data_IF_872774348031
#
_entry.id   IF_872774348031
#
_cell.length_a   1.000
_cell.length_b   1.000
_cell.length_c   1.000
_cell.angle_alpha   90.00
_cell.angle_beta   90.00
_cell.angle_gamma   90.00
#
_symmetry.space_group_name_H-M   'P 1'
#
loop_
_entity.id
_entity.type
_entity.pdbx_description
1 polymer ?
#
# COMPACT_ATOMS: atom_id res chain seq x y z
N UNK A 1 15.99 8.29 -5.74
CA UNK A 1 15.95 9.16 -7.30
C UNK A 1 14.16 8.73 -7.59
N UNK A 2 13.50 7.79 -7.28
CA UNK A 2 11.49 7.56 -7.72
C UNK A 2 11.19 8.83 -7.16
N UNK A 3 11.55 8.84 -5.16
CA UNK A 3 10.81 9.96 -4.49
C UNK A 3 10.90 11.62 -4.80
N UNK A 4 12.06 11.76 -5.80
CA UNK A 4 12.73 13.12 -6.52
C UNK A 4 12.62 13.34 -7.61
N UNK A 5 11.04 12.75 -8.35
CA UNK A 5 11.24 13.13 -9.31
C UNK A 5 10.12 14.06 -9.58
N UNK A 6 9.64 14.35 -10.74
CA UNK A 6 8.84 15.74 -10.99
C UNK A 6 6.93 14.70 -10.79
N UNK A 7 6.60 14.51 -10.04
CA UNK A 7 5.43 13.97 -9.54
C UNK A 7 3.99 14.90 -10.39
N UNK A 8 4.04 15.79 -11.23
CA UNK A 8 3.09 17.00 -12.04
C UNK A 8 3.61 16.53 -13.43
N UNK A 9 3.98 16.07 -14.25
CA UNK A 9 4.12 16.27 -15.35
C UNK A 9 3.41 16.94 -16.45
N UNK A 10 4.38 17.97 -16.89
CA UNK A 10 3.46 18.97 -17.62
C UNK A 10 3.64 18.56 -19.75
N UNK A 11 4.63 17.87 -19.78
CA UNK A 11 4.80 17.40 -21.27
C UNK A 11 5.04 15.78 -21.40
N UNK A 12 5.59 15.80 -22.73
CA UNK A 12 5.49 13.93 -22.90
C UNK A 12 7.07 13.64 -22.35
N UNK A 13 7.71 14.20 -22.64
CA UNK A 13 9.03 13.52 -22.14
C UNK A 13 9.18 13.51 -20.61
N UNK A 14 8.69 14.40 -20.04
CA UNK A 14 8.38 14.01 -18.48
C UNK A 14 7.37 13.07 -18.00
N UNK A 15 6.51 12.99 -18.83
CA UNK A 15 5.66 12.04 -18.57
C UNK A 15 6.18 10.53 -18.60
N UNK A 16 6.92 10.53 -19.46
CA UNK A 16 7.56 9.53 -20.38
C UNK A 16 8.77 8.74 -18.71
N UNK A 17 9.76 10.07 -18.35
CA UNK A 17 10.44 9.74 -17.33
C UNK A 17 9.72 9.31 -16.21
N UNK A 18 8.57 9.82 -15.76
CA UNK A 18 7.81 9.59 -14.78
C UNK A 18 7.33 8.30 -14.75
N UNK A 19 6.85 7.91 -15.89
CA UNK A 19 5.60 6.31 -15.89
C UNK A 19 7.29 5.11 -16.13
N UNK A 20 8.67 5.51 -16.72
CA UNK A 20 9.59 4.76 -16.35
C UNK A 20 10.26 4.41 -14.92
N UNK A 21 10.39 5.85 -13.96
CA UNK A 21 10.61 5.66 -12.72
C UNK A 21 9.32 4.59 -12.19
N UNK A 22 8.42 5.05 -12.29
CA UNK A 22 7.24 4.03 -11.37
C UNK A 22 7.25 2.72 -12.48
N UNK A 23 8.11 1.95 -13.25
CA UNK A 23 8.26 0.72 -13.54
C UNK A 23 9.01 0.17 -12.57
N UNK A 24 10.32 1.14 -12.64
CA UNK A 24 11.45 0.29 -11.73
C UNK A 24 10.86 0.32 -10.51
N UNK A 25 10.80 1.12 -10.13
CA UNK A 25 9.99 1.13 -8.30
C UNK A 25 9.44 0.06 -8.62
N UNK A 26 8.23 -0.25 -9.31
CA UNK A 26 7.02 -1.32 -9.39
C UNK A 26 8.20 -2.59 -8.91
N UNK A 27 8.80 -2.57 -10.44
CA UNK A 27 10.11 -3.83 -10.24
C UNK A 27 11.25 -3.81 -9.17
N UNK A 28 11.44 -3.09 -8.57
CA UNK A 28 11.84 -3.27 -7.46
C UNK A 28 11.28 -3.50 -5.68
N UNK A 29 10.21 -3.17 -5.90
CA UNK A 29 9.14 -3.52 -5.10
C UNK A 29 8.73 -5.38 -5.53
N UNK A 30 8.29 -5.51 -6.78
CA UNK A 30 8.05 -7.33 -6.81
C UNK A 30 9.70 -7.88 -6.48
N UNK A 31 11.01 -7.37 -6.90
CA UNK A 31 12.04 -8.24 -6.88
C UNK A 31 12.87 -8.40 -5.35
N UNK A 32 12.06 -7.56 -4.07
CA UNK A 32 12.14 -7.30 -3.00
C UNK A 32 10.99 -7.81 -2.25
N UNK A 33 10.13 -8.16 -2.46
CA UNK A 33 9.06 -8.21 -1.34
C UNK A 33 8.08 -8.66 -2.24
N UNK A 34 8.16 -9.75 -3.00
CA UNK A 34 7.25 -10.89 -4.20
C UNK A 34 6.58 -11.70 -3.10
N UNK A 35 7.05 -12.32 -1.86
CA UNK A 35 6.36 -13.01 -1.04
C UNK A 35 5.20 -12.37 -0.32
N UNK A 36 5.30 -10.93 0.09
CA UNK A 36 4.38 -10.29 0.97
C UNK A 36 3.71 -9.41 -0.25
N UNK A 37 3.92 -8.90 -1.26
CA UNK A 37 3.17 -8.02 -2.01
C UNK A 37 1.83 -8.52 -2.14
N UNK A 38 1.22 -9.63 -2.45
CA UNK A 38 -0.26 -10.59 -2.58
C UNK A 38 -0.55 -10.28 -0.97
N UNK A 39 -0.54 -9.91 0.07
CA UNK A 39 -1.30 -10.24 1.15
C UNK A 39 -0.63 -8.72 2.47
N UNK A 40 -0.76 -7.83 1.63
CA UNK A 40 -0.50 -6.44 2.21
C UNK A 40 -1.83 -5.29 1.93
N UNK A 41 -2.85 -6.26 1.72
CA UNK A 41 -4.34 -5.60 1.18
C UNK A 41 -5.30 -5.04 2.53
N UNK A 42 -6.04 -4.29 2.41
CA UNK A 42 -6.94 -3.62 3.43
C UNK A 42 -7.94 -4.82 3.51
N UNK A 43 -8.47 -5.70 2.94
CA UNK A 43 -8.59 -6.82 3.11
C UNK A 43 -8.21 -7.87 4.17
N UNK A 44 -7.01 -7.80 4.11
CA UNK A 44 -6.15 -8.75 4.81
C UNK A 44 -5.92 -8.27 6.20
N UNK A 45 -5.79 -6.53 6.28
CA UNK A 45 -5.87 -6.35 7.58
C UNK A 45 -6.70 -6.30 8.35
N UNK A 46 -8.44 -6.36 7.69
CA UNK A 46 -9.24 -6.26 7.89
C UNK A 46 -9.61 -8.05 8.87
N UNK A 47 -9.01 -8.84 8.32
CA UNK A 47 -9.40 -10.16 8.90
C UNK A 47 -8.24 -9.81 10.18
N UNK A 48 -6.69 -9.33 9.89
CA UNK A 48 -6.01 -9.55 11.20
C UNK A 48 -6.78 -8.71 12.65
N UNK A 49 -7.73 -8.11 11.96
CA UNK A 49 -8.26 -7.06 12.94
C UNK A 49 -9.47 -7.70 13.82
N UNK A 50 -9.82 -8.72 13.13
CA UNK A 50 -10.91 -9.82 13.86
C UNK A 50 -10.15 -10.96 14.56
N UNK A 51 -9.18 -11.21 14.02
CA UNK A 51 -7.78 -12.25 14.60
C UNK A 51 -7.63 -11.46 15.90
N UNK A 52 -6.91 -10.02 15.95
CA UNK A 52 -7.03 -9.13 17.14
C UNK A 52 -8.14 -9.27 17.94
N UNK A 53 -9.43 -9.46 17.85
CA UNK A 53 -10.45 -9.22 18.72
C UNK A 53 -10.36 -10.85 19.29
N UNK A 54 -10.47 -11.66 18.18
CA UNK A 54 -11.06 -13.03 19.05
C UNK A 54 -9.85 -13.78 19.78
N UNK A 55 -8.67 -12.98 19.84
CA UNK A 55 -7.65 -13.41 20.58
C UNK A 55 -7.67 -12.67 21.67
N UNK A 56 -7.67 -11.39 22.27
CA UNK A 56 -8.33 -9.98 22.88
C UNK A 56 -9.57 -10.73 23.80
N UNK A 57 -10.49 -12.07 23.17
CA UNK A 57 -11.65 -12.27 23.95
C UNK A 57 -12.91 -11.34 23.57
N UNK A 58 -12.89 -10.54 22.92
CA UNK A 58 -13.98 -9.09 22.42
C UNK A 58 -14.76 -9.99 21.75
N UNK A 59 -16.20 -10.03 22.29
CA UNK A 59 -17.53 -10.34 21.55
C UNK A 59 -17.36 -9.64 20.05
N UNK A 60 -16.80 -7.89 20.49
CA UNK A 60 -16.95 -7.24 19.34
C UNK A 60 -15.91 -6.64 19.16
N UNK A 61 -15.51 -5.92 17.64
CA UNK A 61 -14.59 -4.85 18.30
C UNK A 61 -15.03 -3.59 17.98
N UNK A 62 -14.48 -2.72 19.08
CA UNK A 62 -14.47 -1.32 19.29
C UNK A 62 -13.20 -0.70 18.76
N UNK A 63 -14.04 -0.25 16.96
CA UNK A 63 -12.62 0.20 16.55
C UNK A 63 -13.03 1.98 16.16
N UNK A 64 -11.82 2.77 16.23
CA UNK A 64 -11.77 4.07 15.88
C UNK A 64 -10.99 4.13 14.64
N UNK A 65 -11.43 4.21 13.55
CA UNK A 65 -10.50 5.15 12.14
C UNK A 65 -10.72 6.48 11.99
N UNK A 66 -9.85 6.91 11.35
CA UNK A 66 -9.40 7.90 11.01
C UNK A 66 -8.31 7.90 9.36
N UNK A 67 -9.03 8.53 8.45
CA UNK A 67 -8.16 8.89 7.21
C UNK A 67 -7.75 7.15 6.82
N UNK A 68 -6.91 6.72 6.45
CA UNK A 68 -7.17 4.87 5.53
C UNK A 68 -7.67 4.02 6.12
N UNK A 69 -7.25 4.12 7.86
CA UNK A 69 -8.42 3.74 8.86
C UNK A 69 -9.70 3.38 9.18
N UNK A 70 -10.38 4.25 7.43
CA UNK A 70 -12.04 4.40 7.75
C UNK A 70 -12.40 3.39 6.33
N UNK A 71 -11.65 2.81 5.41
CA UNK A 71 -11.84 2.09 4.76
C UNK A 71 -11.99 0.61 5.48
#
# INVERSE_FOLDING_TARGET
QYFAQDNTPDDEAERNEFVTGTKNFNAACEKNSRAIVPHVSTTDAARDMDLLRQVLGDKKLHYFGISYGTE
#
